data_IF_469403239689
#
_entry.id   IF_469403239689
#
_cell.length_a   1.000
_cell.length_b   1.000
_cell.length_c   1.000
_cell.angle_alpha   90.00
_cell.angle_beta   90.00
_cell.angle_gamma   90.00
#
_symmetry.space_group_name_H-M   'P 1'
#
loop_
_entity.id
_entity.type
_entity.pdbx_description
1 polymer ?
#
# COMPACT_ATOMS: atom_id res chain seq x y z
N UNK A 1 9.96 -16.82 55.35
CA UNK A 1 10.85 -16.91 54.73
C UNK A 1 10.57 -17.39 53.24
N UNK A 2 9.96 -18.23 52.72
CA UNK A 2 9.20 -18.88 51.97
C UNK A 2 8.11 -18.26 51.39
N UNK A 3 7.28 -17.61 52.22
CA UNK A 3 6.04 -16.81 51.60
C UNK A 3 6.25 -15.60 50.87
N UNK A 4 7.24 -14.98 51.37
CA UNK A 4 8.13 -13.33 50.97
C UNK A 4 8.34 -13.93 49.27
N UNK A 5 9.04 -15.31 49.40
CA UNK A 5 9.68 -15.41 47.71
C UNK A 5 9.27 -15.70 46.89
N UNK A 6 7.83 -16.78 47.53
CA UNK A 6 6.59 -16.99 46.49
C UNK A 6 5.91 -15.68 46.13
N UNK A 7 5.78 -14.69 46.49
CA UNK A 7 5.14 -13.70 46.31
C UNK A 7 5.86 -12.74 45.29
N UNK A 8 6.89 -12.74 45.37
CA UNK A 8 8.15 -11.58 44.64
C UNK A 8 8.10 -12.87 43.00
N UNK A 9 8.01 -14.00 43.48
CA UNK A 9 8.11 -14.91 41.65
C UNK A 9 6.98 -14.65 41.07
N UNK A 10 5.62 -14.38 41.98
CA UNK A 10 4.17 -14.60 41.56
C UNK A 10 3.77 -12.76 41.01
N UNK A 11 4.49 -12.15 41.77
CA UNK A 11 4.27 -10.34 40.97
C UNK A 11 5.64 -10.33 39.86
N UNK A 12 6.54 -11.22 39.87
CA UNK A 12 7.71 -10.77 38.97
C UNK A 12 6.46 -11.95 37.31
N UNK A 13 6.19 -12.77 37.56
CA UNK A 13 5.64 -13.49 36.84
C UNK A 13 4.31 -12.71 35.87
N UNK A 14 3.42 -11.95 37.18
CA UNK A 14 2.44 -11.42 36.57
C UNK A 14 3.12 -9.77 35.94
N UNK A 15 3.89 -9.89 36.47
CA UNK A 15 4.57 -7.67 35.21
C UNK A 15 5.26 -8.90 34.14
N UNK A 16 5.80 -9.49 33.89
CA UNK A 16 6.60 -9.97 32.84
C UNK A 16 5.05 -10.78 32.03
N UNK A 17 4.19 -11.45 32.39
CA UNK A 17 3.01 -11.68 31.85
C UNK A 17 2.09 -9.92 31.60
N UNK A 18 1.98 -9.05 32.45
CA UNK A 18 1.06 -7.88 31.78
C UNK A 18 2.28 -7.23 30.99
N UNK A 19 3.56 -7.62 30.35
CA UNK A 19 4.12 -6.67 29.94
C UNK A 19 4.11 -7.72 28.28
N UNK A 20 4.27 -8.43 28.65
CA UNK A 20 3.77 -9.36 26.92
C UNK A 20 2.56 -9.34 26.72
N UNK A 21 1.23 -8.82 27.79
CA UNK A 21 0.36 -8.58 27.01
C UNK A 21 -0.17 -7.28 26.79
N UNK A 22 0.61 -6.21 27.03
CA UNK A 22 0.73 -5.10 26.31
C UNK A 22 1.62 -5.41 24.74
N UNK A 23 0.77 -6.00 23.98
CA UNK A 23 0.81 -6.32 22.92
C UNK A 23 1.09 -4.73 22.40
N UNK A 24 1.96 -4.60 21.33
CA UNK A 24 2.32 -3.21 21.04
C UNK A 24 1.13 -2.86 20.39
N UNK A 25 0.63 -1.75 21.19
CA UNK A 25 -0.52 -0.85 20.76
C UNK A 25 0.23 -0.60 19.08
N UNK A 26 0.10 -0.84 18.38
CA UNK A 26 0.04 -0.38 16.81
C UNK A 26 0.12 1.05 16.92
N UNK A 27 0.72 2.03 17.12
CA UNK A 27 0.85 3.17 16.83
C UNK A 27 0.46 3.08 15.51
N UNK A 28 -0.18 2.92 15.16
CA UNK A 28 -1.02 3.18 13.89
C UNK A 28 -0.73 4.63 13.84
N UNK A 29 0.16 4.51 12.95
CA UNK A 29 0.75 6.14 12.08
C UNK A 29 -0.42 6.65 11.67
N UNK A 30 -0.62 7.98 11.55
CA UNK A 30 -1.55 8.70 11.14
C UNK A 30 -2.24 8.75 10.06
N UNK A 31 -1.47 7.84 9.05
CA UNK A 31 -2.25 7.22 7.91
C UNK A 31 -3.94 6.68 7.73
N UNK A 32 -3.92 6.19 9.33
CA UNK A 32 -5.74 5.69 9.55
C UNK A 32 -6.19 6.97 10.02
N UNK A 33 -6.04 8.00 10.51
CA UNK A 33 -6.31 9.40 10.86
C UNK A 33 -7.17 9.83 9.94
N UNK A 34 -7.73 9.49 9.22
CA UNK A 34 -8.96 10.52 8.56
C UNK A 34 -10.65 9.32 8.71
N UNK A 35 -11.44 10.56 8.62
CA UNK A 35 -12.87 9.79 8.64
C UNK A 35 -12.93 9.17 7.35
N UNK A 36 -13.60 7.82 7.62
CA UNK A 36 -14.20 6.99 7.43
C UNK A 36 -15.32 7.17 6.13
N UNK A 37 -15.64 6.56 4.81
CA UNK A 37 -14.65 5.75 4.12
C UNK A 37 -13.38 6.66 3.47
N UNK A 38 -12.73 5.76 3.75
CA UNK A 38 -11.32 6.71 2.44
C UNK A 38 -11.59 6.74 1.05
N UNK A 39 -11.59 7.20 -0.26
CA UNK A 39 -11.49 7.45 -1.39
C UNK A 39 -9.65 7.27 -1.83
N UNK A 40 -9.62 6.15 -2.15
CA UNK A 40 -8.29 5.29 -2.42
C UNK A 40 -8.10 5.28 -4.44
N UNK A 41 -7.27 6.56 -4.77
CA UNK A 41 -7.07 7.09 -6.00
C UNK A 41 -6.16 5.84 -6.72
N UNK A 42 -6.58 4.94 -7.50
CA UNK A 42 -5.73 3.96 -8.11
C UNK A 42 -5.36 4.55 -9.18
N UNK A 43 -3.68 4.32 -9.09
CA UNK A 43 -2.68 5.31 -9.73
C UNK A 43 -3.54 6.66 -10.68
N UNK A 44 -3.72 7.37 -9.22
CA UNK A 44 -4.47 8.58 -9.73
C UNK A 44 -5.33 8.79 -10.27
N UNK A 45 -6.13 9.79 -10.86
CA UNK A 45 -7.38 9.99 -11.93
C UNK A 45 -7.33 9.36 -13.31
N UNK A 46 -6.56 8.20 -13.46
CA UNK A 46 -6.57 7.23 -14.34
C UNK A 46 -7.77 6.77 -15.15
N UNK A 47 -8.45 7.61 -15.44
CA UNK A 47 -9.91 7.29 -16.07
C UNK A 47 -9.03 8.83 -16.97
N UNK A 48 -9.04 9.57 -16.58
CA UNK A 48 -9.25 10.96 -17.03
C UNK A 48 -7.91 11.74 -17.25
N UNK A 49 -6.45 10.95 -16.84
CA UNK A 49 -4.97 11.26 -17.40
C UNK A 49 -3.85 9.80 -17.40
N UNK A 50 -3.37 10.60 -17.93
CA UNK A 50 -2.17 8.65 -17.96
C UNK A 50 -2.22 8.69 -16.50
N UNK A 51 -2.27 7.18 -16.13
CA UNK A 51 -2.32 6.50 -14.62
C UNK A 51 -0.53 6.34 -14.24
N UNK A 52 -0.22 6.66 -13.02
CA UNK A 52 0.59 6.69 -12.20
C UNK A 52 1.86 8.02 -12.57
N UNK A 53 0.99 9.39 -13.13
CA UNK A 53 2.01 10.51 -13.17
C UNK A 53 1.44 11.26 -12.14
N UNK A 54 2.22 12.40 -12.18
CA UNK A 54 2.23 13.51 -11.20
C UNK A 54 0.94 14.36 -11.48
N UNK A 55 0.61 14.23 -12.44
CA UNK A 55 -0.65 15.46 -12.77
C UNK A 55 -2.19 14.31 -12.42
N UNK A 56 -1.92 13.52 -12.88
CA UNK A 56 -2.88 12.08 -12.49
C UNK A 56 -2.92 12.06 -10.83
N UNK A 57 -2.17 12.56 -9.91
CA UNK A 57 -2.02 12.38 -8.56
C UNK A 57 -2.39 13.43 -8.17
N UNK A 58 -2.34 14.87 -8.48
CA UNK A 58 -2.67 15.82 -8.46
C UNK A 58 -4.41 16.37 -8.83
N UNK A 59 -4.65 15.92 -9.71
CA UNK A 59 -5.76 16.09 -10.25
C UNK A 59 -6.74 14.93 -9.14
N UNK A 60 -6.69 13.50 -9.34
CA UNK A 60 -7.41 12.62 -8.17
C UNK A 60 -7.65 13.92 -6.74
N UNK A 61 -6.30 14.24 -6.10
CA UNK A 61 -6.81 15.18 -5.32
C UNK A 61 -7.65 16.60 -5.39
N UNK A 62 -7.54 17.37 -6.21
CA UNK A 62 -8.66 17.81 -6.75
C UNK A 62 -9.87 16.94 -6.66
N UNK A 63 -9.95 16.17 -7.27
CA UNK A 63 -11.25 15.75 -7.28
C UNK A 63 -11.72 15.21 -6.01
N UNK A 64 -10.84 15.36 -5.14
CA UNK A 64 -11.86 14.80 -3.11
C UNK A 64 -11.22 13.37 -3.07
N UNK A 65 -9.88 12.85 -3.41
CA UNK A 65 -9.66 11.71 -3.16
C UNK A 65 -8.77 11.67 -1.57
N UNK A 66 -8.49 11.20 -1.07
CA UNK A 66 -8.27 11.12 0.51
C UNK A 66 -6.80 10.67 0.78
N UNK A 67 -6.52 9.57 -0.31
CA UNK A 67 -5.10 8.77 -0.47
C UNK A 67 -5.01 8.89 -2.03
N UNK A 68 -3.51 8.66 -2.45
CA UNK A 68 -2.98 7.82 -3.62
C UNK A 68 -2.60 6.86 -3.38
N UNK A 69 -3.07 6.02 -4.58
CA UNK A 69 -2.54 4.73 -4.81
C UNK A 69 -1.36 4.76 -5.66
N UNK A 70 -0.40 3.94 -5.93
CA UNK A 70 0.39 3.96 -7.07
C UNK A 70 1.27 2.55 -6.74
N UNK A 71 2.07 2.22 -8.06
CA UNK A 71 2.26 0.92 -8.16
C UNK A 71 4.03 1.45 -8.26
N UNK A 72 5.40 0.77 -7.80
CA UNK A 72 6.83 0.90 -7.74
C UNK A 72 7.44 -0.43 -8.40
N UNK A 73 8.27 -0.11 -8.92
CA UNK A 73 9.19 -1.05 -9.92
C UNK A 73 10.88 -0.41 -9.92
N UNK A 74 11.78 -1.13 -9.62
CA UNK A 74 12.92 -0.65 -9.51
C UNK A 74 13.79 -0.46 -10.80
N UNK A 75 14.36 0.80 -11.29
CA UNK A 75 14.97 0.30 -12.28
C UNK A 75 16.89 -0.10 -12.70
N UNK A 76 16.92 -0.38 -13.63
CA UNK A 76 18.34 -0.73 -13.68
C UNK A 76 19.48 0.08 -12.95
N UNK A 77 19.43 1.29 -12.40
CA UNK A 77 20.45 1.92 -11.54
C UNK A 77 20.02 1.97 -10.18
N UNK A 78 18.67 1.30 -9.64
CA UNK A 78 18.28 1.05 -9.04
C UNK A 78 16.87 2.22 -8.25
N UNK A 79 16.79 2.90 -9.05
CA UNK A 79 15.59 4.31 -8.75
C UNK A 79 14.50 3.87 -8.42
N UNK A 80 13.51 3.95 -7.33
CA UNK A 80 12.22 3.77 -7.74
C UNK A 80 11.26 4.32 -8.24
N UNK A 81 10.85 3.91 -9.38
CA UNK A 81 10.21 4.07 -10.58
C UNK A 81 8.72 3.69 -10.30
N UNK A 82 7.66 4.76 -10.78
CA UNK A 82 5.67 4.74 -10.59
C UNK A 82 5.86 4.61 -11.62
N UNK A 83 5.16 3.05 -11.83
CA UNK A 83 4.58 2.71 -12.93
C UNK A 83 3.64 0.86 -12.61
N UNK A 84 2.56 0.86 -12.99
CA UNK A 84 2.07 -0.50 -12.84
C UNK A 84 2.82 -1.97 -13.57
N UNK A 85 2.85 -1.42 -14.96
CA UNK A 85 3.51 -2.83 -16.13
C UNK A 85 5.27 -2.97 -15.56
N UNK A 86 5.60 -4.18 -15.44
CA UNK A 86 6.91 -4.28 -15.97
C UNK A 86 7.33 -3.90 -17.64
N UNK A 87 6.67 -4.21 -18.35
CA UNK A 87 7.18 -3.79 -19.60
C UNK A 87 6.32 -2.26 -19.63
N UNK A 88 7.20 -1.91 -21.08
CA UNK A 88 6.48 0.14 -20.78
C UNK A 88 5.33 -0.12 -22.44
N UNK A 89 5.12 -1.32 -22.87
CA UNK A 89 4.66 -1.03 -24.14
C UNK A 89 3.55 -0.43 -24.01
N UNK A 90 2.34 -1.31 -22.86
CA UNK A 90 1.36 -0.18 -22.44
C UNK A 90 1.02 0.85 -22.29
N UNK A 91 1.79 1.48 -21.98
CA UNK A 91 1.92 2.72 -21.35
C UNK A 91 2.39 3.23 -22.61
N UNK A 92 4.03 3.65 -23.02
CA UNK A 92 4.49 4.09 -23.94
C UNK A 92 4.69 3.76 -25.16
N UNK A 93 4.03 2.77 -25.42
CA UNK A 93 4.56 2.24 -26.70
C UNK A 93 5.33 1.29 -27.08
N UNK A 94 6.61 1.31 -26.16
CA UNK A 94 8.14 1.00 -26.11
C UNK A 94 8.45 -0.87 -25.44
N UNK A 95 8.31 -1.67 -26.30
CA UNK A 95 8.23 -2.81 -25.57
C UNK A 95 10.02 -3.35 -25.04
N UNK A 96 9.71 -2.77 -23.71
CA UNK A 96 11.18 -2.85 -22.77
C UNK A 96 10.70 -3.36 -21.52
N UNK A 97 11.63 -3.72 -20.78
CA UNK A 97 11.61 -4.09 -19.42
C UNK A 97 12.16 -3.01 -18.36
N UNK A 98 11.47 -2.97 -17.63
CA UNK A 98 11.65 -1.30 -16.82
C UNK A 98 12.97 -1.62 -16.07
N UNK A 99 13.52 -2.99 -15.72
CA UNK A 99 14.18 -3.26 -14.70
C UNK A 99 15.20 -3.26 -15.85
N UNK A 100 15.57 -3.17 -17.22
CA UNK A 100 16.80 -2.70 -18.40
C UNK A 100 17.42 -1.60 -18.15
N UNK A 101 16.03 -0.74 -17.65
CA UNK A 101 16.34 1.11 -18.44
C UNK A 101 17.13 1.46 -17.05
N UNK A 102 17.88 2.53 -17.29
CA UNK A 102 18.31 3.50 -16.35
C UNK A 102 16.77 4.56 -15.98
N UNK A 103 16.77 5.40 -14.81
CA UNK A 103 16.22 6.59 -14.50
C UNK A 103 15.92 7.29 -15.39
N UNK A 104 16.96 7.36 -16.11
CA UNK A 104 17.42 8.50 -17.31
C UNK A 104 16.56 8.16 -18.58
N UNK A 105 16.85 6.96 -19.16
CA UNK A 105 16.65 6.27 -20.06
C UNK A 105 14.46 6.61 -19.92
N UNK A 106 14.05 5.98 -19.10
CA UNK A 106 12.88 6.14 -18.53
C UNK A 106 12.11 7.63 -19.00
N UNK A 107 12.65 9.08 -18.00
CA UNK A 107 12.09 9.80 -18.59
C UNK A 107 12.26 10.48 -20.38
N UNK A 108 12.95 9.82 -20.78
CA UNK A 108 12.39 10.13 -22.54
C UNK A 108 11.44 9.28 -22.66
N UNK A 109 10.94 8.47 -22.33
CA UNK A 109 9.84 7.87 -22.76
C UNK A 109 8.34 8.99 -22.21
N UNK A 110 7.29 8.82 -23.01
CA UNK A 110 6.11 9.41 -22.80
C UNK A 110 4.92 8.52 -22.64
N UNK A 111 4.73 9.17 -21.18
CA UNK A 111 3.49 8.45 -20.15
C UNK A 111 2.38 8.13 -20.76
N UNK A 112 1.73 9.23 -21.76
CA UNK A 112 0.79 8.99 -22.72
C UNK A 112 0.79 9.15 -23.59
N UNK A 113 1.48 8.10 -24.31
CA UNK A 113 2.06 8.14 -25.50
C UNK A 113 0.31 7.18 -26.52
N UNK A 114 -0.12 6.02 -25.23
CA UNK A 114 -0.72 4.88 -25.73
C UNK A 114 -1.97 4.98 -24.71
N UNK A 115 -2.46 5.97 -23.74
CA UNK A 115 -3.49 6.41 -23.16
C UNK A 115 -4.26 7.08 -23.94
N UNK A 116 -5.59 6.29 -24.14
CA UNK A 116 -7.04 7.07 -24.84
C UNK A 116 -7.94 7.34 -24.17
N UNK A 117 -8.92 8.32 -24.39
CA UNK A 117 -9.90 8.86 -23.97
C UNK A 117 -11.06 7.55 -24.06
N UNK A 118 -12.09 7.92 -23.65
CA UNK A 118 -13.09 6.68 -24.00
C UNK A 118 -13.75 6.39 -25.49
N UNK A 119 -13.71 7.32 -25.90
CA UNK A 119 -13.55 8.04 -27.45
C UNK A 119 -12.79 7.21 -28.17
N UNK A 120 -11.19 6.66 -27.40
CA UNK A 120 -10.35 5.95 -28.20
C UNK A 120 -9.27 7.12 -28.71
N UNK A 121 -9.54 8.28 -28.43
CA UNK A 121 -8.25 9.68 -28.87
C UNK A 121 -7.50 9.68 -28.21
N UNK A 122 -6.47 9.84 -28.36
CA UNK A 122 -4.70 9.61 -27.91
C UNK A 122 -4.14 11.13 -27.84
N UNK A 123 -5.04 11.79 -26.70
CA UNK A 123 -4.94 13.35 -26.37
C UNK A 123 -3.99 13.42 -25.83
N UNK A 124 -3.09 12.60 -25.16
CA UNK A 124 -2.22 13.01 -24.29
C UNK A 124 -1.09 12.74 -24.73
N UNK A 125 -0.93 11.99 -25.85
CA UNK A 125 0.55 11.53 -26.73
C UNK A 125 1.10 13.10 -27.25
N UNK A 126 2.53 12.65 -27.04
CA UNK A 126 3.04 13.92 -26.71
C UNK A 126 3.38 15.38 -26.23
N UNK A 127 2.45 15.03 -24.84
CA UNK A 127 2.41 16.19 -24.44
C UNK A 127 3.28 16.63 -22.71
N UNK A 128 3.83 15.74 -22.75
CA UNK A 128 5.30 15.91 -22.11
C UNK A 128 4.98 14.89 -20.94
N UNK A 129 3.60 14.45 -20.78
CA UNK A 129 3.71 13.20 -19.43
C UNK A 129 4.88 12.25 -19.29
N UNK A 130 5.39 12.54 -17.96
CA UNK A 130 6.62 11.83 -17.53
C UNK A 130 6.05 10.04 -16.56
N UNK A 131 6.57 9.31 -16.48
CA UNK A 131 7.28 8.50 -15.18
C UNK A 131 7.79 9.07 -14.51
N UNK A 132 6.70 9.16 -13.58
CA UNK A 132 8.05 10.12 -12.47
C UNK A 132 8.92 8.88 -11.41
N UNK A 133 9.47 8.81 -10.90
CA UNK A 133 10.10 8.31 -9.47
C UNK A 133 9.29 8.59 -8.28
N UNK A 134 8.97 7.58 -7.41
CA UNK A 134 8.96 7.56 -5.95
C UNK A 134 9.66 9.10 -5.76
N UNK A 135 10.79 9.30 -5.86
CA UNK A 135 11.47 10.52 -4.70
C UNK A 135 10.54 11.53 -5.68
N UNK A 136 10.42 11.90 -6.71
CA UNK A 136 9.23 13.06 -7.17
C UNK A 136 7.94 13.02 -6.30
N UNK A 137 7.37 11.88 -6.68
CA UNK A 137 6.28 12.10 -5.62
C UNK A 137 6.19 12.56 -4.45
N UNK A 138 7.20 11.97 -3.68
CA UNK A 138 7.32 12.32 -2.55
C UNK A 138 7.85 13.73 -2.07
N UNK A 139 8.50 14.16 -2.72
CA UNK A 139 8.80 15.87 -3.11
C UNK A 139 7.73 16.82 -3.33
N UNK A 140 6.74 16.19 -4.22
CA UNK A 140 5.39 16.58 -4.56
C UNK A 140 4.36 16.85 -3.21
N UNK A 141 3.74 15.71 -2.96
CA UNK A 141 3.26 15.15 -1.87
C UNK A 141 3.40 14.51 -0.90
N UNK A 142 4.36 15.39 -0.48
CA UNK A 142 4.85 14.73 1.10
C UNK A 142 3.74 15.18 2.12
N UNK A 143 2.56 15.70 1.96
CA UNK A 143 1.44 16.09 2.99
C UNK A 143 0.32 14.90 2.43
N UNK A 144 0.40 14.83 1.43
CA UNK A 144 -0.40 13.43 1.42
C UNK A 144 -0.60 11.92 1.79
N UNK A 145 -1.72 10.90 2.36
CA UNK A 145 -1.58 9.53 2.39
C UNK A 145 -1.23 8.83 0.99
N UNK A 146 -0.65 8.11 1.13
CA UNK A 146 0.09 7.43 -0.07
C UNK A 146 0.13 5.65 -0.17
N UNK A 147 -0.61 5.16 -0.62
CA UNK A 147 -0.48 3.28 -0.83
C UNK A 147 0.32 2.92 -1.57
N UNK A 148 1.39 2.58 -1.82
CA UNK A 148 2.45 2.21 -2.50
C UNK A 148 2.73 0.70 -2.44
N UNK A 149 2.39 0.24 -3.72
CA UNK A 149 2.01 -1.45 -4.20
C UNK A 149 3.65 -1.50 -4.70
N UNK A 150 4.31 -2.32 -4.12
CA UNK A 150 5.66 -2.86 -4.29
C UNK A 150 5.49 -4.59 -5.15
N UNK A 151 5.53 -4.17 -6.56
CA UNK A 151 5.22 -4.96 -7.71
C UNK A 151 6.24 -6.20 -8.06
N UNK A 152 7.48 -5.40 -7.47
CA UNK A 152 8.78 -6.10 -7.60
C UNK A 152 9.06 -7.67 -6.45
N UNK A 153 9.37 -8.81 -6.92
CA UNK A 153 9.66 -10.19 -6.04
C UNK A 153 10.92 -9.91 -5.47
N UNK A 154 12.10 -9.42 -6.03
CA UNK A 154 13.27 -9.01 -5.25
C UNK A 154 13.05 -8.10 -3.89
N UNK A 155 14.07 -8.76 -3.02
CA UNK A 155 14.43 -8.32 -2.09
C UNK A 155 15.18 -7.19 -2.16
N UNK A 156 16.09 -6.61 -3.47
CA UNK A 156 17.32 -5.61 -3.46
C UNK A 156 16.25 -4.50 -3.53
N UNK A 157 16.85 -3.35 -2.58
CA UNK A 157 16.79 -1.81 -2.06
C UNK A 157 15.72 -2.08 -1.42
N UNK A 158 15.27 -2.65 -0.64
CA UNK A 158 13.90 -2.54 0.45
C UNK A 158 14.84 -1.59 1.51
N UNK A 159 15.60 -1.46 1.62
CA UNK A 159 16.64 -0.92 2.93
C UNK A 159 16.50 0.82 2.20
N UNK A 160 16.73 0.87 0.74
CA UNK A 160 16.67 1.85 0.24
C UNK A 160 15.58 2.82 0.39
N UNK A 161 14.24 2.35 0.19
CA UNK A 161 13.06 2.33 0.36
C UNK A 161 12.46 2.91 1.84
N UNK A 162 13.12 2.07 3.23
CA UNK A 162 12.42 2.31 4.07
C UNK A 162 13.24 3.98 4.31
N UNK A 163 14.16 4.14 3.58
CA UNK A 163 15.38 5.39 4.11
C UNK A 163 14.84 6.52 3.39
N UNK A 164 14.24 6.22 1.97
CA UNK A 164 13.55 6.93 1.39
C UNK A 164 12.34 7.48 1.98
N UNK A 165 11.69 6.82 2.21
CA UNK A 165 10.59 6.93 3.31
C UNK A 165 10.85 7.70 4.49
N UNK A 166 11.57 7.32 5.17
CA UNK A 166 12.46 8.09 6.38
C UNK A 166 12.92 9.68 5.74
N UNK A 167 13.76 9.66 4.91
CA UNK A 167 14.13 11.05 4.43
C UNK A 167 12.85 12.30 4.14
N UNK A 168 11.90 11.58 3.60
CA UNK A 168 10.26 12.07 3.31
C UNK A 168 9.69 12.78 4.67
N UNK A 169 10.25 11.67 5.51
CA UNK A 169 8.92 11.87 6.89
C UNK A 169 7.59 11.43 6.79
N UNK A 170 7.36 10.32 5.71
CA UNK A 170 6.44 9.77 5.18
C UNK A 170 5.98 8.38 6.09
N UNK A 171 6.27 8.24 7.28
CA UNK A 171 6.48 6.94 7.71
C UNK A 171 5.19 6.75 8.35
N UNK A 172 4.55 8.11 8.52
CA UNK A 172 2.98 8.05 9.10
C UNK A 172 2.10 8.33 8.23
N UNK A 173 2.62 8.31 6.61
CA UNK A 173 1.84 8.88 5.33
C UNK A 173 1.66 7.97 4.61
N UNK A 174 2.05 6.66 5.05
CA UNK A 174 2.34 5.51 3.63
C UNK A 174 1.71 4.63 4.44
N UNK A 175 0.98 3.35 3.22
CA UNK A 175 0.99 2.05 3.57
C UNK A 175 1.38 1.05 2.65
N UNK A 176 2.27 0.54 3.07
CA UNK A 176 3.11 -0.39 1.79
C UNK A 176 2.27 -1.51 1.73
N UNK A 177 2.16 -1.92 0.54
CA UNK A 177 1.95 -3.04 -0.12
C UNK A 177 2.69 -4.15 -0.91
N UNK A 178 2.70 -5.14 -0.88
CA UNK A 178 2.89 -6.16 -2.19
C UNK A 178 2.13 -7.61 -1.87
N UNK A 179 2.10 -8.13 -3.08
CA UNK A 179 1.73 -9.33 -3.29
C UNK A 179 2.23 -10.46 -2.67
N UNK A 180 3.77 -10.04 -2.63
CA UNK A 180 5.23 -11.49 -2.69
C UNK A 180 5.15 -11.24 -0.84
N UNK A 181 4.34 -12.50 -0.37
CA UNK A 181 4.83 -12.44 0.90
C UNK A 181 6.49 -12.17 1.81
N UNK A 182 6.85 -12.54 0.77
CA UNK A 182 8.68 -12.43 0.93
C UNK A 182 9.26 -10.85 1.11
N UNK A 183 8.71 -9.70 0.11
CA UNK A 183 8.88 -8.75 0.38
C UNK A 183 8.54 -7.86 1.70
N UNK A 184 7.15 -8.50 1.71
CA UNK A 184 6.53 -7.74 2.88
C UNK A 184 7.12 -7.77 3.97
N UNK A 185 7.53 -9.35 4.38
CA UNK A 185 8.13 -9.70 5.75
C UNK A 185 9.36 -8.92 5.93
N UNK A 186 9.77 -8.70 4.57
CA UNK A 186 11.34 -8.14 4.97
C UNK A 186 11.28 -7.11 4.90
N UNK A 187 10.14 -6.13 4.45
CA UNK A 187 10.26 -5.00 4.65
C UNK A 187 9.43 -4.33 6.05
N UNK A 188 8.67 -5.45 6.64
CA UNK A 188 8.18 -4.89 7.68
C UNK A 188 9.05 -5.32 8.64
N UNK A 189 10.56 -5.73 8.53
CA UNK A 189 11.66 -6.60 9.36
C UNK A 189 12.48 -4.93 9.09
N UNK A 190 12.75 -4.93 8.49
CA UNK A 190 13.90 -3.36 7.94
C UNK A 190 13.16 -1.98 8.41
N UNK A 191 12.01 -1.93 8.58
CA UNK A 191 11.29 -1.05 8.72
C UNK A 191 11.17 -1.18 10.12
N UNK A 192 11.16 -2.20 10.98
CA UNK A 192 10.54 -2.15 12.20
C UNK A 192 9.35 -2.10 12.74
N UNK A 193 8.85 -2.47 11.93
CA UNK A 193 7.33 -2.43 12.18
C UNK A 193 6.72 -0.83 11.98
N UNK A 194 7.56 0.18 11.86
CA UNK A 194 7.44 1.21 12.06
C UNK A 194 6.53 2.26 10.81
N UNK A 195 6.25 1.82 10.14
CA UNK A 195 5.60 2.10 8.81
C UNK A 195 4.38 1.02 8.29
N UNK A 196 3.01 1.40 8.33
CA UNK A 196 2.13 0.41 8.05
C UNK A 196 1.98 -0.26 6.58
N UNK A 197 1.58 -1.35 6.54
CA UNK A 197 1.80 -2.29 5.55
C UNK A 197 0.32 -3.49 5.81
N UNK A 198 -0.22 -3.32 4.55
CA UNK A 198 -1.34 -4.56 4.12
C UNK A 198 -0.73 -5.68 4.06
N UNK A 199 -1.75 -6.49 4.34
CA UNK A 199 -1.85 -8.17 4.30
C UNK A 199 -1.38 -8.46 2.82
N UNK A 200 -0.53 -9.40 2.83
CA UNK A 200 -0.47 -10.13 1.88
C UNK A 200 -1.44 -11.36 1.33
N UNK A 201 -1.73 -11.75 0.55
CA UNK A 201 -2.40 -13.06 -0.05
C UNK A 201 -1.79 -14.31 0.86
N UNK A 202 -0.81 -14.70 1.51
CA UNK A 202 -0.44 -15.23 2.24
C UNK A 202 -0.76 -15.02 3.62
N UNK A 203 -0.80 -13.33 4.39
CA UNK A 203 -1.23 -12.93 5.07
C UNK A 203 -2.30 -13.46 5.38
N UNK A 204 -3.59 -13.32 4.63
CA UNK A 204 -5.11 -13.46 4.01
C UNK A 204 -5.06 -14.94 4.68
N UNK A 205 -4.48 -15.74 4.02
CA UNK A 205 -4.96 -16.98 4.21
C UNK A 205 -4.74 -16.95 5.51
N UNK A 206 -3.60 -17.27 6.08
CA UNK A 206 -3.08 -17.44 7.81
C UNK A 206 -3.99 -17.18 8.40
N UNK A 207 -4.84 -15.65 8.58
CA UNK A 207 -5.66 -15.13 9.16
C UNK A 207 -6.51 -16.00 9.07
N UNK A 208 -7.07 -16.55 8.09
CA UNK A 208 -8.47 -17.17 7.59
C UNK A 208 -8.33 -18.49 8.52
N UNK A 209 -7.42 -19.07 8.77
CA UNK A 209 -6.94 -20.55 9.44
C UNK A 209 -6.82 -20.80 10.35
N UNK A 210 -5.76 -19.56 10.93
CA UNK A 210 -5.20 -19.33 12.28
C UNK A 210 -5.69 -18.18 13.47
N UNK A 211 -6.38 -17.35 12.50
CA UNK A 211 -6.34 -16.45 13.18
C UNK A 211 -7.54 -16.58 14.13
N UNK A 212 -8.25 -17.47 14.92
CA UNK A 212 -9.29 -17.87 15.66
C UNK A 212 -8.36 -18.09 16.68
N UNK A 213 -6.64 -18.90 16.78
CA UNK A 213 -5.56 -19.54 17.55
C UNK A 213 -5.24 -18.23 18.15
N UNK A 214 -5.32 -18.52 20.00
CA UNK A 214 -4.99 -17.62 20.55
C UNK A 214 -3.53 -17.07 20.71
N UNK A 215 -2.29 -17.74 20.03
CA UNK A 215 -1.51 -17.58 19.84
C UNK A 215 -0.81 -16.91 18.69
N UNK A 216 -1.78 -16.65 17.82
CA UNK A 216 -1.72 -16.16 16.32
C UNK A 216 -1.72 -14.44 16.59
N UNK A 217 -0.58 -14.33 16.04
CA UNK A 217 -0.45 -12.37 15.87
C UNK A 217 -0.67 -12.30 14.42
N UNK A 218 -1.42 -11.00 14.68
CA UNK A 218 -1.31 -10.43 13.34
C UNK A 218 -0.55 -9.20 13.05
N UNK A 219 0.62 -9.29 11.64
CA UNK A 219 1.63 -8.21 11.36
C UNK A 219 1.13 -7.37 10.30
N UNK A 220 0.18 -6.97 10.21
CA UNK A 220 -0.37 -6.03 9.38
C UNK A 220 -1.44 -4.97 9.74
N UNK A 221 -1.56 -4.07 9.00
CA UNK A 221 -2.54 -2.97 9.72
C UNK A 221 -3.63 -2.60 8.76
N UNK A 222 -3.67 -3.30 7.38
CA UNK A 222 -5.07 -3.25 6.62
C UNK A 222 -4.95 -4.33 5.45
N UNK A 223 -6.25 -4.62 5.55
CA UNK A 223 -6.31 -5.75 4.18
C UNK A 223 -6.63 -4.77 2.71
N UNK A 224 -5.92 -5.37 1.91
CA UNK A 224 -6.63 -4.46 0.57
C UNK A 224 -7.01 -6.43 -0.35
N UNK A 225 -8.36 -6.02 -1.05
CA UNK A 225 -8.71 -7.32 -1.40
C UNK A 225 -9.73 -6.65 -2.42
N UNK A 226 -10.08 -7.73 -3.88
CA UNK A 226 -10.68 -7.15 -4.97
C UNK A 226 -12.28 -7.62 -4.04
N UNK A 227 -13.27 -6.40 -4.81
CA UNK A 227 -14.40 -6.27 -4.01
C UNK A 227 -15.18 -7.40 -4.77
N UNK A 228 -14.90 -7.92 -6.12
CA UNK A 228 -15.94 -8.54 -7.02
C UNK A 228 -15.14 -10.46 -7.14
N UNK A 229 -14.31 -10.25 -5.79
CA UNK A 229 -13.67 -11.50 -5.82
C UNK A 229 -14.48 -12.85 -5.23
N UNK A 230 -14.89 -14.06 -6.25
CA UNK A 230 -15.28 -15.50 -5.18
C UNK A 230 -14.84 -16.05 -4.51
N UNK A 231 -13.73 -15.49 -3.89
CA UNK A 231 -13.03 -16.06 -3.03
C UNK A 231 -13.37 -15.02 -1.35
N UNK A 232 -13.04 -13.78 -2.03
CA UNK A 232 -13.79 -12.49 -1.02
C UNK A 232 -14.52 -13.00 -0.38
N UNK A 233 -15.61 -13.17 -1.24
CA UNK A 233 -17.50 -13.55 -0.94
C UNK A 233 -17.43 -15.36 -0.05
N UNK A 234 -16.79 -16.03 -0.62
CA UNK A 234 -17.14 -17.64 -0.36
C UNK A 234 -16.44 -17.73 1.43
N UNK A 235 -15.41 -16.83 1.31
CA UNK A 235 -14.84 -16.47 2.30
C UNK A 235 -15.25 -15.65 3.68
N UNK A 236 -16.70 -14.61 3.17
CA UNK A 236 -17.42 -13.91 3.98
C UNK A 236 -16.61 -12.57 3.80
N UNK A 237 -15.92 -11.90 3.54
CA UNK A 237 -14.87 -11.07 3.95
C UNK A 237 -15.37 -9.50 3.41
N UNK A 238 -16.71 -9.65 2.94
CA UNK A 238 -17.67 -8.60 2.52
C UNK A 238 -18.65 -8.16 3.60
N UNK A 239 -18.75 -9.30 4.64
CA UNK A 239 -19.89 -9.27 5.18
C UNK A 239 -19.29 -8.08 6.73
N UNK A 240 -20.42 -7.25 6.79
CA UNK A 240 -20.53 -6.30 7.81
C UNK A 240 -19.64 -6.75 9.04
N UNK A 241 -20.02 -7.77 9.11
CA UNK A 241 -19.51 -8.39 11.21
C UNK A 241 -18.32 -8.32 10.76
N UNK A 242 -17.79 -9.13 9.73
CA UNK A 242 -16.29 -9.04 9.78
C UNK A 242 -15.56 -8.45 9.71
N UNK A 243 -15.97 -7.42 8.78
CA UNK A 243 -15.32 -6.04 8.78
C UNK A 243 -15.22 -5.26 10.05
N UNK A 244 -15.97 -5.26 10.97
CA UNK A 244 -16.78 -4.57 12.49
C UNK A 244 -15.57 -5.24 13.12
N UNK A 245 -15.41 -6.69 12.98
CA UNK A 245 -14.74 -7.66 14.20
C UNK A 245 -13.27 -7.01 13.49
N UNK A 246 -12.58 -6.54 12.16
CA UNK A 246 -11.52 -6.81 11.77
C UNK A 246 -11.10 -4.97 12.41
N UNK A 247 -12.34 -3.73 12.40
CA UNK A 247 -11.95 -2.90 12.93
C UNK A 247 -11.63 -2.93 14.49
N UNK A 248 -12.88 -3.51 15.09
CA UNK A 248 -12.91 -3.27 16.43
C UNK A 248 -10.91 -4.01 16.86
N UNK A 249 -10.24 -5.00 16.26
CA UNK A 249 -8.65 -5.33 16.31
C UNK A 249 -7.81 -4.43 15.84
N UNK A 250 -8.10 -2.96 15.56
CA UNK A 250 -7.57 -1.85 14.78
C UNK A 250 -7.11 -1.80 13.76
N UNK A 251 -7.53 -3.09 12.69
CA UNK A 251 -6.92 -2.60 11.22
C UNK A 251 -8.28 -2.80 10.21
N UNK A 252 -7.74 -2.01 9.15
CA UNK A 252 -8.58 -0.96 8.57
C UNK A 252 -8.75 -2.46 7.12
N UNK A 253 -10.03 -2.07 6.28
CA UNK A 253 -10.39 -2.85 5.31
C UNK A 253 -10.63 -1.88 3.87
N UNK A 254 -9.67 -2.48 2.84
CA UNK A 254 -10.35 -1.70 1.68
C UNK A 254 -10.68 -2.67 0.83
N UNK A 255 -11.23 -2.40 -0.12
CA UNK A 255 -12.10 -2.64 -1.62
C UNK A 255 -11.31 -2.10 -2.43
N UNK A 256 -10.76 -3.29 -3.65
CA UNK A 256 -10.20 -2.66 -5.00
C UNK A 256 -10.63 -3.38 -6.00
N UNK A 257 -11.32 -3.26 -7.20
CA UNK A 257 -11.43 -1.33 -7.72
C UNK A 257 -13.06 -1.24 -8.14
N UNK A 258 -13.58 -0.33 -7.27
CA UNK A 258 -14.68 0.47 -7.30
C UNK A 258 -14.58 1.27 -8.31
N UNK A 259 -15.19 1.24 -9.74
CA UNK A 259 -15.52 1.91 -10.72
C UNK A 259 -16.36 2.75 -10.25
N UNK A 260 -16.26 4.06 -10.37
CA UNK A 260 -17.92 4.67 -9.68
C UNK A 260 -19.12 4.57 -10.52
N UNK A 261 -18.98 4.18 -12.16
CA UNK A 261 -19.78 4.01 -12.99
C UNK A 261 -20.93 2.79 -12.34
N UNK A 262 -20.31 1.91 -11.36
CA UNK A 262 -21.27 0.50 -10.85
C UNK A 262 -21.10 0.45 -9.44
N UNK A 263 -20.90 1.31 -8.57
CA UNK A 263 -21.20 1.26 -7.40
C UNK A 263 -21.97 2.53 -6.98
N UNK A 264 -22.52 2.56 -6.08
CA UNK A 264 -22.75 4.05 -5.42
C UNK A 264 -21.27 4.66 -4.80
N UNK A 265 -20.88 5.89 -4.66
CA UNK A 265 -19.77 6.93 -3.77
C UNK A 265 -20.25 6.22 -2.11
N UNK A 266 -19.18 6.15 -1.63
CA UNK A 266 -19.49 5.32 -0.29
C UNK A 266 -19.72 6.58 0.92
N UNK A 267 -20.06 7.56 0.19
CA UNK A 267 -20.54 9.13 0.89
C UNK A 267 -21.61 9.43 -0.05
N UNK A 268 -22.26 8.89 -0.55
CA UNK A 268 -23.91 9.12 -1.63
C UNK A 268 -24.91 8.24 -0.17
#
# INVERSE_FOLDING_TARGET
>A
MYKLVLFNYLLIVYIIFTNLIIGSENEGGSYFDCPCPHIIAHQGSSLDLPPNTLEAFQLALDQGADIIELDIWRSKDGTWVVIHDRNLSRITGVNKDITKLTFEEIQLLDAGYNFSDSSGNYLYRNKGYKIPSLEQVFKQFNNEKINIEIKTVSKLGLSDLVEMIKKYQMEKKVLVVSFSYNVIKKFRKISNNQIATAASKSDIMRMIYFGKLPWYKIRFDAFQMPFYSKKVERYGLKNTEWIGKMRSKGMEVHYWTCLLYTSPSPRD
#
